data_IF_177853874035
#
_entry.id   IF_177853874035
#
_cell.length_a   1.000
_cell.length_b   1.000
_cell.length_c   1.000
_cell.angle_alpha   90.00
_cell.angle_beta   90.00
_cell.angle_gamma   90.00
#
_symmetry.space_group_name_H-M   'P 1'
#
loop_
_entity.id
_entity.type
_entity.pdbx_description
1 polymer ?
#
# COMPACT_ATOMS: atom_id res chain seq x y z
N UNK A 1 -1.35 9.87 -4.52
CA UNK A 1 -0.86 9.09 -5.70
C UNK A 1 -1.51 9.12 -6.65
N UNK A 2 -1.68 7.98 -7.43
CA UNK A 2 -2.13 8.24 -8.85
C UNK A 2 -3.44 8.65 -8.76
N UNK A 3 -3.55 9.26 -10.19
CA UNK A 3 -5.09 9.95 -10.49
C UNK A 3 -4.91 11.01 -9.44
N UNK A 4 -6.08 10.65 -8.55
CA UNK A 4 -7.30 11.51 -7.38
C UNK A 4 -6.59 11.08 -6.01
N UNK A 5 -6.82 12.24 -5.68
CA UNK A 5 -7.13 11.63 -3.84
C UNK A 5 -8.30 12.46 -2.89
N UNK A 6 -8.31 12.06 -2.04
CA UNK A 6 -9.34 12.61 -1.20
C UNK A 6 -8.25 13.79 -0.21
N UNK A 7 -9.08 15.05 -0.38
CA UNK A 7 -8.41 16.22 0.75
C UNK A 7 -9.50 16.65 1.43
N UNK A 8 -8.75 16.50 3.05
CA UNK A 8 -9.52 16.77 3.62
C UNK A 8 -9.17 18.31 4.14
N UNK A 9 -9.87 18.90 5.06
CA UNK A 9 -9.47 20.53 5.54
C UNK A 9 -9.25 20.38 6.73
N UNK A 10 -9.72 19.09 7.82
CA UNK A 10 -9.08 19.37 9.57
C UNK A 10 -10.10 19.86 10.25
N UNK A 11 -11.34 20.48 9.36
CA UNK A 11 -12.89 21.06 10.01
C UNK A 11 -13.31 19.37 10.35
N UNK A 12 -14.76 19.55 11.16
CA UNK A 12 -15.83 19.02 11.60
C UNK A 12 -16.52 18.51 10.34
N UNK A 13 -16.80 17.14 10.06
CA UNK A 13 -17.67 16.63 9.16
C UNK A 13 -16.58 16.41 7.78
N UNK A 14 -15.23 16.72 7.81
CA UNK A 14 -14.78 16.10 6.53
C UNK A 14 -13.96 14.82 6.46
N UNK A 15 -14.64 13.83 6.22
CA UNK A 15 -14.13 12.22 5.90
C UNK A 15 -14.52 11.42 4.84
N UNK A 16 -14.54 10.24 5.51
CA UNK A 16 -15.40 9.21 4.49
C UNK A 16 -15.55 8.70 5.25
N UNK A 17 -16.64 7.95 5.27
CA UNK A 17 -17.83 6.85 5.99
C UNK A 17 -17.62 5.65 5.04
N UNK A 18 -17.84 4.56 5.65
CA UNK A 18 -17.46 3.23 4.84
C UNK A 18 -18.47 2.47 6.13
N UNK A 19 -19.62 1.29 5.65
CA UNK A 19 -20.73 1.17 6.13
C UNK A 19 -20.23 -0.01 7.05
N UNK A 20 -20.44 -0.20 8.24
CA UNK A 20 -20.19 -1.06 9.58
C UNK A 20 -20.25 -2.39 8.80
N UNK A 21 -18.94 -3.30 9.05
CA UNK A 21 -18.37 -4.43 8.58
C UNK A 21 -17.78 -5.06 9.29
N UNK A 22 -18.11 -6.29 9.75
CA UNK A 22 -16.99 -7.73 10.29
C UNK A 22 -16.02 -8.02 9.77
N UNK A 23 -15.56 -7.76 8.27
CA UNK A 23 -14.31 -7.38 7.63
C UNK A 23 -13.33 -7.07 8.05
N UNK A 24 -13.53 -5.79 8.77
CA UNK A 24 -12.65 -4.04 9.09
C UNK A 24 -12.03 -4.77 11.02
N UNK A 25 -12.26 -5.54 11.23
CA UNK A 25 -11.74 -6.18 12.67
C UNK A 25 -10.94 -7.26 12.86
N UNK A 26 -10.19 -6.85 13.50
CA UNK A 26 -9.32 -8.36 14.14
C UNK A 26 -9.58 -8.71 15.42
N UNK A 27 -10.67 -9.23 15.99
CA UNK A 27 -10.12 -9.77 17.33
C UNK A 27 -9.79 -11.11 18.19
N UNK A 28 -9.22 -10.62 19.17
CA UNK A 28 -8.51 -11.62 20.20
C UNK A 28 -7.39 -11.55 18.95
N UNK A 29 -6.32 -12.72 18.24
CA UNK A 29 -5.47 -12.34 17.46
C UNK A 29 -5.68 -12.61 16.33
N UNK A 30 -6.56 -12.31 15.70
CA UNK A 30 -6.89 -12.33 14.28
C UNK A 30 -5.99 -11.44 13.58
N UNK A 31 -5.57 -12.06 12.74
CA UNK A 31 -4.59 -11.17 11.84
C UNK A 31 -5.52 -9.72 11.11
N UNK A 32 -4.52 -9.08 10.56
CA UNK A 32 -4.68 -7.29 9.69
C UNK A 32 -3.89 -6.50 9.95
N UNK A 33 -3.81 -6.00 8.77
CA UNK A 33 -2.69 -4.98 8.15
C UNK A 33 -3.84 -3.93 7.10
N UNK A 34 -3.56 -2.44 7.60
CA UNK A 34 -4.03 -1.28 7.34
C UNK A 34 -2.65 -0.36 6.15
N UNK A 35 -2.90 -0.25 5.22
CA UNK A 35 -2.24 0.89 4.40
C UNK A 35 -3.41 1.68 3.81
N UNK A 36 -1.81 3.05 3.45
CA UNK A 36 -2.20 4.05 2.57
C UNK A 36 -1.18 5.52 2.77
N UNK A 37 -1.91 5.93 1.55
CA UNK A 37 -0.63 7.06 1.40
C UNK A 37 -1.39 8.20 2.01
N UNK A 38 -0.78 8.73 2.76
CA UNK A 38 -1.08 10.71 3.41
C UNK A 38 -0.15 11.44 2.95
N UNK A 39 -0.35 12.43 2.74
CA UNK A 39 0.19 13.63 2.53
C UNK A 39 -0.58 14.55 3.48
N UNK A 40 0.14 14.96 4.92
CA UNK A 40 -0.67 16.06 5.71
C UNK A 40 0.14 17.23 5.69
N UNK A 41 -0.83 18.32 5.76
CA UNK A 41 -0.70 19.80 4.98
C UNK A 41 -0.32 20.40 6.08
N UNK A 42 0.86 21.26 5.76
CA UNK A 42 1.28 22.45 6.92
C UNK A 42 0.15 23.31 7.56
N UNK A 43 0.28 23.68 8.41
CA UNK A 43 -0.63 24.24 9.45
C UNK A 43 0.38 25.99 9.97
N UNK A 44 -0.69 26.60 9.19
CA UNK A 44 0.09 28.31 9.80
C UNK A 44 -0.90 28.75 10.12
N UNK A 45 -2.12 28.29 10.77
CA UNK A 45 -3.17 28.55 11.81
C UNK A 45 -2.87 28.26 13.30
N UNK A 46 -3.07 28.99 14.14
CA UNK A 46 -2.74 28.63 15.73
C UNK A 46 -3.76 27.79 16.34
N UNK A 47 -5.38 27.55 15.50
CA UNK A 47 -6.20 26.76 16.17
C UNK A 47 -6.35 25.63 14.84
N UNK A 48 -5.41 25.25 13.87
CA UNK A 48 -5.40 24.17 13.23
C UNK A 48 -4.35 23.14 13.61
N UNK A 49 -4.89 22.30 14.19
CA UNK A 49 -3.68 20.73 14.48
C UNK A 49 -2.48 20.09 13.30
N UNK A 50 -1.55 20.10 13.31
CA UNK A 50 -1.22 19.74 11.86
C UNK A 50 -1.19 17.72 12.21
N UNK A 51 -1.61 17.22 11.63
CA UNK A 51 -2.20 15.39 11.51
C UNK A 51 -3.51 15.52 11.96
N UNK A 52 -3.95 14.01 12.87
CA UNK A 52 -5.36 14.24 12.97
C UNK A 52 -5.35 12.78 12.67
N UNK A 53 -6.50 11.89 12.76
CA UNK A 53 -7.06 10.78 12.77
C UNK A 53 -6.96 10.85 11.52
N UNK A 54 -5.98 9.21 10.64
CA UNK A 54 -6.12 8.60 9.34
C UNK A 54 -6.96 7.81 9.37
N UNK A 55 -7.12 6.79 10.03
CA UNK A 55 -8.44 6.09 10.00
C UNK A 55 -9.01 5.67 11.52
N UNK A 56 -10.03 4.75 11.64
CA UNK A 56 -10.71 4.41 12.57
C UNK A 56 -11.66 3.73 12.61
N UNK A 57 -11.71 2.48 13.51
CA UNK A 57 -12.83 2.16 13.80
C UNK A 57 -13.09 2.51 15.51
N UNK A 58 -13.56 3.05 15.62
CA UNK A 58 -13.56 3.52 16.91
C UNK A 58 -14.96 4.66 17.36
N UNK A 59 -15.32 4.88 18.61
CA UNK A 59 -16.82 4.96 19.07
C UNK A 59 -16.53 4.30 20.66
N UNK A 60 -16.24 6.42 21.72
CA UNK A 60 -15.91 6.14 23.03
C UNK A 60 -17.06 5.49 23.65
N UNK A 61 -16.55 4.42 24.66
CA UNK A 61 -17.45 3.94 25.33
C UNK A 61 -17.61 1.91 24.62
N UNK A 62 -17.29 1.59 23.65
CA UNK A 62 -17.34 0.78 22.71
C UNK A 62 -15.85 -0.03 23.22
N UNK A 63 -15.69 -1.96 23.10
CA UNK A 63 -14.62 -2.49 23.31
C UNK A 63 -14.03 -2.97 22.25
N UNK A 64 -13.13 -3.29 21.57
CA UNK A 64 -12.72 -3.89 19.98
C UNK A 64 -12.05 -2.96 19.45
N UNK A 65 -11.42 -1.96 19.60
CA UNK A 65 -11.81 -0.52 18.50
C UNK A 65 -10.11 -0.48 18.27
N UNK A 66 -10.04 0.19 17.44
CA UNK A 66 -9.01 0.81 16.69
C UNK A 66 -8.55 2.03 16.52
N UNK A 67 -7.54 2.95 16.20
CA UNK A 67 -7.82 3.84 15.34
C UNK A 67 -5.97 4.38 14.80
N UNK A 68 -5.84 4.74 13.50
CA UNK A 68 -4.41 4.98 13.51
C UNK A 68 -3.95 6.97 13.26
N UNK A 69 -3.59 7.88 13.93
CA UNK A 69 -3.43 9.10 14.11
C UNK A 69 -2.13 9.52 13.72
N UNK A 70 -1.60 10.76 13.40
CA UNK A 70 -1.02 11.62 12.75
C UNK A 70 -0.48 12.37 13.90
N UNK A 71 0.29 12.46 14.96
CA UNK A 71 0.70 13.27 15.74
C UNK A 71 1.16 14.79 15.09
N UNK A 72 0.84 16.02 16.03
CA UNK A 72 1.64 17.25 15.94
C UNK A 72 2.99 17.10 15.31
N UNK A 73 3.80 15.99 16.24
CA UNK A 73 5.25 16.27 16.22
C UNK A 73 5.51 15.62 14.87
N UNK A 74 4.34 14.73 14.24
CA UNK A 74 4.96 13.80 13.02
C UNK A 74 4.82 12.76 13.02
N UNK A 75 4.96 12.16 14.14
CA UNK A 75 5.17 10.89 14.76
C UNK A 75 3.57 9.94 14.48
N UNK A 76 3.37 8.61 13.88
CA UNK A 76 2.33 7.97 13.93
C UNK A 76 2.69 6.92 15.08
N UNK A 77 0.79 7.17 15.13
CA UNK A 77 -0.10 6.65 16.27
C UNK A 77 -0.37 5.40 15.96
N UNK A 78 -0.43 4.46 16.40
CA UNK A 78 -1.56 3.54 16.48
C UNK A 78 -1.64 2.67 17.27
N UNK A 79 -3.32 3.32 17.85
CA UNK A 79 -3.99 2.19 18.69
C UNK A 79 -4.63 1.60 18.60
N UNK A 80 -4.79 0.12 19.68
CA UNK A 80 -5.40 -0.82 20.28
C UNK A 80 -6.10 -1.03 21.22
N UNK A 81 -7.37 -1.29 21.18
CA UNK A 81 -8.26 -1.42 22.87
C UNK A 81 -7.85 -2.88 23.59
N UNK A 82 -6.26 -2.65 23.66
CA UNK A 82 -5.65 -3.99 23.98
C UNK A 82 -4.48 -3.14 24.82
N UNK A 83 -3.77 -3.46 26.15
CA UNK A 83 -2.37 -3.24 26.35
C UNK A 83 -1.21 -3.11 25.50
N UNK A 84 -0.34 -2.12 25.18
CA UNK A 84 -0.15 -1.05 26.12
C UNK A 84 -0.88 -0.06 25.62
N UNK A 85 -2.12 -0.18 24.39
CA UNK A 85 -2.99 0.59 24.68
C UNK A 85 -2.11 1.77 22.92
N UNK A 86 -1.21 1.24 22.58
CA UNK A 86 -0.31 2.58 21.64
C UNK A 86 0.73 2.13 21.09
N UNK A 87 0.86 2.15 20.32
CA UNK A 87 2.23 1.56 19.09
C UNK A 87 2.81 3.58 18.51
N UNK A 88 3.92 4.28 18.95
CA UNK A 88 4.30 4.84 18.04
C UNK A 88 5.49 4.55 17.29
N UNK A 89 5.73 5.18 15.90
CA UNK A 89 7.00 5.51 15.15
C UNK A 89 7.91 6.26 16.09
N UNK A 90 9.17 5.38 15.55
CA UNK A 90 10.15 5.72 16.16
C UNK A 90 11.32 6.19 14.89
N UNK A 91 12.56 7.40 15.04
CA UNK A 91 13.29 7.61 14.33
C UNK A 91 12.66 8.25 12.56
N UNK A 92 11.67 8.82 12.85
CA UNK A 92 11.00 9.11 11.72
C UNK A 92 9.83 9.88 12.06
N UNK A 93 10.09 11.69 11.57
CA UNK A 93 8.80 12.29 11.53
C UNK A 93 8.42 12.59 10.05
N UNK A 94 7.05 12.26 9.85
CA UNK A 94 6.29 12.60 8.49
C UNK A 94 6.11 13.72 8.31
N UNK A 95 6.67 14.56 7.18
CA UNK A 95 6.54 16.09 6.65
C UNK A 95 5.54 16.41 6.41
N UNK A 96 4.91 17.88 6.18
CA UNK A 96 3.73 18.46 5.72
C UNK A 96 4.29 18.44 4.29
N UNK A 97 3.06 18.35 3.44
CA UNK A 97 2.97 18.43 2.01
C UNK A 97 3.96 16.86 1.05
N UNK A 98 4.46 16.22 1.83
CA UNK A 98 4.91 15.33 1.21
C UNK A 98 4.11 14.08 1.25
N UNK A 99 3.93 13.22 0.02
CA UNK A 99 3.36 11.80 0.32
C UNK A 99 3.95 10.87 0.71
N UNK A 100 3.42 10.19 2.16
CA UNK A 100 4.39 8.97 2.57
C UNK A 100 3.33 7.89 2.93
N UNK A 101 3.80 6.85 2.25
CA UNK A 101 3.07 5.56 2.80
C UNK A 101 2.89 5.37 3.78
N UNK A 102 2.18 4.80 4.56
CA UNK A 102 2.04 4.31 6.11
C UNK A 102 1.14 3.28 6.14
N UNK A 103 1.37 2.17 6.85
CA UNK A 103 1.12 0.83 7.42
C UNK A 103 1.46 0.38 8.74
N UNK A 104 0.04 -0.33 9.13
CA UNK A 104 0.34 -0.86 10.44
C UNK A 104 -0.19 -2.64 10.17
N UNK A 105 0.06 -3.49 10.74
CA UNK A 105 0.37 -4.71 10.51
C UNK A 105 0.31 -5.45 11.81
N UNK A 106 -0.88 -6.22 11.88
CA UNK A 106 -0.90 -7.41 13.40
C UNK A 106 -1.25 -8.89 12.79
N UNK A 107 -0.25 -9.62 13.41
CA UNK A 107 -0.36 -10.91 13.48
C UNK A 107 0.63 -11.66 14.42
N UNK A 108 0.62 -12.81 14.90
CA UNK A 108 0.99 -13.51 16.04
C UNK A 108 1.50 -12.84 17.14
N UNK A 109 0.31 -11.57 17.43
CA UNK A 109 0.43 -10.98 19.10
C UNK A 109 1.47 -10.04 18.94
N UNK A 110 1.49 -9.49 18.06
CA UNK A 110 2.15 -8.20 17.54
C UNK A 110 1.88 -7.14 16.84
N UNK A 111 1.47 -5.92 16.56
CA UNK A 111 2.05 -5.02 15.80
C UNK A 111 3.17 -4.33 15.61
N UNK A 112 3.05 -4.35 13.87
CA UNK A 112 3.82 -3.41 13.24
C UNK A 112 3.99 -2.30 12.64
N UNK A 113 4.42 -1.21 12.94
CA UNK A 113 4.31 0.00 11.80
C UNK A 113 5.27 0.58 11.02
N UNK A 114 5.00 0.78 10.64
CA UNK A 114 5.50 1.55 8.49
C UNK A 114 5.47 2.41 8.15
N UNK A 115 6.99 2.99 7.85
CA UNK A 115 6.66 4.50 7.63
C UNK A 115 7.29 4.25 5.86
N UNK A 116 6.85 4.44 4.93
CA UNK A 116 7.73 4.24 3.58
C UNK A 116 8.02 2.93 3.27
N UNK A 117 7.37 1.84 3.37
CA UNK A 117 7.64 0.55 3.93
C UNK A 117 8.60 0.28 4.38
N UNK A 118 9.29 0.61 5.19
CA UNK A 118 10.14 0.77 6.20
C UNK A 118 9.46 0.53 7.74
N UNK A 119 10.16 -0.65 8.80
CA UNK A 119 9.49 -0.92 10.08
C UNK A 119 10.00 0.30 10.96
N UNK A 120 9.12 1.25 11.43
CA UNK A 120 9.31 2.38 12.26
C UNK A 120 8.67 1.84 14.03
N UNK A 121 7.85 1.25 14.15
CA UNK A 121 7.62 0.73 15.23
C UNK A 121 7.67 -1.12 15.14
N UNK A 122 7.76 -1.58 16.65
CA UNK A 122 6.80 -3.06 16.64
C UNK A 122 6.50 -2.95 18.39
N UNK A 123 5.01 -3.85 18.55
CA UNK A 123 4.86 -4.12 20.01
C UNK A 123 4.65 -5.08 20.09
N UNK A 124 4.55 -6.33 21.28
CA UNK A 124 3.71 -7.57 21.69
C UNK A 124 2.43 -6.86 22.40
N UNK A 125 1.17 -7.47 22.15
CA UNK A 125 0.02 -6.76 22.17
C UNK A 125 -1.08 -7.99 22.76
N UNK A 126 -1.43 -8.12 23.72
CA UNK A 126 -2.37 -9.13 23.81
C UNK A 126 -3.83 -9.41 22.95
N UNK A 127 -4.73 -10.50 23.00
CA UNK A 127 -5.97 -9.99 22.75
C UNK A 127 -6.92 -9.27 22.38
N UNK A 128 -7.52 -8.99 21.52
CA UNK A 128 -8.98 -7.78 21.72
C UNK A 128 -10.17 -8.00 22.07
N UNK A 129 -11.33 -7.68 22.51
CA UNK A 129 -12.63 -8.01 21.75
C UNK A 129 -13.43 -7.57 20.93
N UNK A 130 -13.94 -7.95 20.31
CA UNK A 130 -14.64 -7.53 18.83
C UNK A 130 -15.68 -6.55 19.11
N UNK A 131 -16.04 -6.15 17.89
CA UNK A 131 -16.71 -4.62 17.41
C UNK A 131 -17.69 -4.82 16.28
N UNK A 132 -18.85 -5.27 16.22
CA UNK A 132 -19.94 -5.11 15.47
C UNK A 132 -20.37 -3.87 15.06
N UNK A 133 -20.49 -2.85 15.72
CA UNK A 133 -21.37 -1.91 15.66
C UNK A 133 -20.54 -0.67 14.79
N UNK A 134 -19.33 -0.09 15.33
CA UNK A 134 -18.60 0.99 14.83
C UNK A 134 -18.32 0.69 13.57
N UNK A 135 -18.85 1.64 12.77
CA UNK A 135 -18.52 1.76 11.77
C UNK A 135 -16.46 2.42 11.35
N UNK A 136 -16.35 2.34 9.92
CA UNK A 136 -14.99 2.72 9.65
C UNK A 136 -15.24 4.09 8.89
N UNK A 137 -14.48 4.79 9.47
CA UNK A 137 -14.28 6.36 9.17
C UNK A 137 -12.37 6.28 8.70
N UNK A 138 -12.15 7.14 7.55
CA UNK A 138 -11.16 7.54 6.94
C UNK A 138 -11.25 9.36 6.69
N UNK A 139 -9.85 9.43 7.63
CA UNK A 139 -9.79 10.96 7.82
C UNK A 139 -10.63 11.54 9.05
N UNK A 140 -11.32 10.65 10.22
CA UNK A 140 -12.10 11.45 11.09
C UNK A 140 -11.74 9.89 12.32
N UNK A 141 -12.64 10.00 13.27
CA UNK A 141 -12.94 9.69 14.98
C UNK A 141 -14.04 9.87 15.04
N UNK A 142 -15.15 9.01 15.42
CA UNK A 142 -16.82 9.22 16.19
C UNK A 142 -15.66 9.46 18.02
N UNK A 143 -16.54 10.33 18.07
CA UNK A 143 -17.06 10.16 19.62
C UNK A 143 -18.11 10.63 20.10
N UNK A 144 -18.99 9.46 20.52
CA UNK A 144 -20.34 9.56 21.46
C UNK A 144 -21.06 9.64 19.61
N UNK A 145 -20.30 9.04 18.58
CA UNK A 145 -21.65 9.02 17.57
C UNK A 145 -21.26 10.08 16.66
N UNK A 146 -20.31 11.18 17.19
CA UNK A 146 -20.10 12.02 16.33
C UNK A 146 -18.88 12.27 15.57
N UNK A 147 -18.31 12.39 14.45
CA UNK A 147 -17.04 12.57 13.84
C UNK A 147 -16.17 14.17 14.48
N UNK A 148 -15.33 13.93 14.86
CA UNK A 148 -14.53 15.17 15.65
C UNK A 148 -13.00 15.21 15.06
N UNK A 149 -11.98 14.04 15.40
CA UNK A 149 -10.62 14.15 15.36
C UNK A 149 -10.19 14.32 13.77
N UNK A 150 -10.52 15.40 13.07
CA UNK A 150 -10.38 15.20 11.64
C UNK A 150 -9.05 15.48 10.92
N UNK A 151 -8.35 14.14 10.31
CA UNK A 151 -7.26 14.95 9.21
C UNK A 151 -7.31 15.98 8.70
N UNK A 152 -5.98 16.51 8.70
CA UNK A 152 -5.40 17.92 7.32
C UNK A 152 -4.61 17.53 6.46
N UNK A 153 -5.08 17.27 5.84
CA UNK A 153 -4.18 17.07 4.27
C UNK A 153 -4.66 15.80 3.30
N UNK A 154 -4.17 14.91 2.50
CA UNK A 154 -4.92 14.10 1.50
C UNK A 154 -4.83 12.83 1.86
N UNK A 155 -5.52 11.73 1.39
CA UNK A 155 -5.65 10.24 1.60
C UNK A 155 -5.85 9.78 0.46
N UNK A 156 -4.64 8.58 0.20
CA UNK A 156 -5.06 7.91 -1.00
C UNK A 156 -4.48 6.17 -0.92
N UNK A 157 -5.16 5.60 -1.84
CA UNK A 157 -4.88 4.06 -1.70
C UNK A 157 -5.24 3.33 -0.23
N UNK A 158 -6.44 3.96 0.65
CA UNK A 158 -6.54 3.01 1.39
C UNK A 158 -7.04 1.77 1.20
N UNK A 159 -5.82 0.46 2.24
CA UNK A 159 -6.21 -0.82 1.96
C UNK A 159 -6.25 -1.61 3.41
N UNK A 160 -7.34 -2.22 3.28
CA UNK A 160 -7.73 -3.03 4.79
C UNK A 160 -7.18 -4.73 4.14
N UNK A 161 -5.95 -5.51 4.94
CA UNK A 161 -6.01 -7.09 4.57
C UNK A 161 -6.60 -7.65 5.86
N UNK A 162 -6.96 -8.92 5.62
CA UNK A 162 -7.32 -9.58 6.59
C UNK A 162 -6.25 -10.85 6.64
N UNK A 163 -4.66 -10.33 6.69
CA UNK A 163 -3.17 -10.97 6.89
C UNK A 163 -2.38 -10.40 7.25
N UNK A 164 -1.96 -10.69 8.26
CA UNK A 164 -0.87 -9.96 8.43
C UNK A 164 1.16 -9.78 7.54
N UNK A 165 0.35 -9.07 6.93
CA UNK A 165 1.11 -8.21 5.73
C UNK A 165 2.92 -8.27 6.08
N UNK A 166 3.53 -8.52 5.48
CA UNK A 166 5.46 -8.56 5.78
C UNK A 166 6.00 -7.19 5.01
N UNK A 167 6.61 -6.69 5.59
CA UNK A 167 7.78 -5.74 5.27
C UNK A 167 7.60 -5.90 3.36
N UNK A 168 8.11 -6.70 3.24
CA UNK A 168 8.53 -6.96 1.43
C UNK A 168 7.01 -7.31 0.84
N UNK A 169 6.12 -7.54 1.50
CA UNK A 169 4.92 -7.54 0.60
C UNK A 169 4.55 -6.16 0.63
N UNK A 170 4.49 -5.37 1.69
CA UNK A 170 4.15 -4.20 1.39
C UNK A 170 4.87 -3.38 0.44
N UNK A 171 6.37 -3.69 0.78
CA UNK A 171 7.12 -2.57 -0.29
C UNK A 171 6.95 -3.03 -1.41
N UNK A 172 6.75 -4.31 -1.83
CA UNK A 172 5.96 -4.72 -3.58
C UNK A 172 4.82 -3.91 -4.16
N UNK A 173 4.09 -3.87 -3.21
CA UNK A 173 2.66 -3.27 -3.26
C UNK A 173 2.34 -1.45 -2.91
N UNK A 174 3.46 -0.68 -2.52
CA UNK A 174 2.46 0.23 -2.30
C UNK A 174 3.01 1.23 -3.30
N UNK A 175 3.35 0.90 -4.49
CA UNK A 175 3.40 1.90 -5.22
C UNK A 175 2.75 1.30 -6.86
N UNK A 176 1.73 0.06 -6.30
CA UNK A 176 1.06 -0.67 -7.54
C UNK A 176 -0.32 -0.08 -7.38
N UNK A 177 -0.99 0.27 -8.19
CA UNK A 177 -2.45 -0.02 -7.91
C UNK A 177 -3.36 -1.70 -8.18
N UNK A 178 -3.83 -1.93 -7.40
CA UNK A 178 -4.13 -3.63 -7.35
C UNK A 178 -5.67 -3.68 -8.01
N UNK A 179 -5.84 -4.67 -8.11
CA UNK A 179 -6.94 -5.15 -8.69
C UNK A 179 -7.97 -5.33 -8.15
N UNK A 180 -8.42 -5.34 -6.71
CA UNK A 180 -9.12 -5.74 -5.78
C UNK A 180 -9.33 -7.10 -5.30
N UNK A 181 -9.13 -8.20 -6.34
CA UNK A 181 -8.52 -9.48 -6.02
C UNK A 181 -7.99 -9.85 -5.74
N UNK A 182 -6.62 -9.30 -4.95
CA UNK A 182 -5.89 -9.95 -3.75
C UNK A 182 -6.00 -10.59 -2.97
N UNK A 183 -5.78 -12.00 -2.59
CA UNK A 183 -5.62 -12.75 -1.71
C UNK A 183 -5.53 -11.77 0.04
N UNK A 184 -6.80 -11.95 0.76
CA UNK A 184 -6.30 -11.89 1.92
C UNK A 184 -7.13 -10.06 1.72
N UNK A 185 -6.97 -9.17 0.79
CA UNK A 185 -7.92 -7.91 0.91
C UNK A 185 -9.14 -7.89 0.76
N UNK A 186 -9.25 -7.17 1.94
CA UNK A 186 -10.96 -6.74 2.95
C UNK A 186 -11.45 -5.65 2.43
N UNK A 187 -10.50 -4.80 1.78
CA UNK A 187 -11.35 -3.22 1.38
C UNK A 187 -10.31 -2.45 0.60
N UNK A 188 -10.81 -1.60 -0.33
CA UNK A 188 -9.83 -1.09 -1.03
C UNK A 188 -10.47 0.10 -1.71
N UNK A 189 -10.34 1.45 -1.27
CA UNK A 189 -10.85 2.61 -1.86
C UNK A 189 -9.38 3.23 -2.55
N UNK A 190 -9.34 3.34 -3.89
CA UNK A 190 -8.34 4.20 -4.86
C UNK A 190 -8.03 5.46 -4.67
N UNK A 191 -9.75 5.96 -4.39
CA UNK A 191 -9.74 7.77 -4.65
C UNK A 191 -9.49 8.03 -5.53
N UNK A 192 -10.12 7.65 -7.08
CA UNK A 192 -10.26 7.85 -8.48
C UNK A 192 -11.29 8.59 -8.73
N UNK A 193 -12.04 8.67 -7.87
CA UNK A 193 -13.46 9.20 -8.82
C UNK A 193 -13.10 10.46 -9.19
N UNK A 194 -12.46 11.19 -8.60
CA UNK A 194 -12.33 12.83 -8.84
C UNK A 194 -13.74 13.58 -9.10
N UNK A 195 -14.59 13.16 -8.59
CA UNK A 195 -15.64 13.90 -9.00
C UNK A 195 -16.92 13.76 -7.69
N UNK A 196 -17.03 11.76 -7.89
CA UNK A 196 -17.79 11.44 -7.25
C UNK A 196 -18.14 11.72 -5.41
N UNK A 197 -19.26 11.70 -4.90
CA UNK A 197 -19.15 11.80 -3.32
C UNK A 197 -19.66 10.09 -2.65
N UNK A 198 -19.71 9.58 -3.88
CA UNK A 198 -19.94 7.78 -3.46
C UNK A 198 -18.37 7.51 -3.93
N UNK A 199 -17.80 6.75 -3.17
CA UNK A 199 -16.47 5.83 -2.97
C UNK A 199 -16.90 4.45 -3.46
N UNK A 200 -16.11 4.30 -4.49
CA UNK A 200 -16.40 2.72 -4.84
C UNK A 200 -15.06 1.66 -3.98
N UNK A 201 -15.63 0.77 -3.17
CA UNK A 201 -14.77 -0.58 -2.93
C UNK A 201 -14.04 -0.98 -3.98
N UNK A 202 -12.98 -1.44 -4.64
CA UNK A 202 -12.47 -1.83 -5.71
C UNK A 202 -12.52 -3.61 -5.30
N UNK A 203 -13.02 -4.01 -4.23
CA UNK A 203 -13.21 -5.61 -3.98
C UNK A 203 -14.81 -5.56 -4.25
N UNK A 204 -15.46 -4.90 -4.28
CA UNK A 204 -16.89 -4.58 -4.63
C UNK A 204 -17.78 -4.72 -3.76
N UNK A 205 -17.52 -4.47 -2.36
CA UNK A 205 -18.03 -4.76 -1.15
C UNK A 205 -18.90 -3.87 0.02
N UNK A 206 -17.32 -3.09 0.52
CA UNK A 206 -17.66 -2.10 1.44
C UNK A 206 -17.75 -0.42 0.62
N UNK A 207 -18.55 -0.41 0.06
CA UNK A 207 -18.46 1.44 -0.75
C UNK A 207 -18.59 2.23 0.31
N UNK A 208 -17.98 3.73 0.05
CA UNK A 208 -18.00 4.81 1.21
C UNK A 208 -18.37 6.11 0.43
N UNK A 209 -18.97 6.85 1.32
CA UNK A 209 -19.39 8.19 0.85
C UNK A 209 -18.32 9.21 1.48
N UNK A 210 -17.89 10.13 0.45
CA UNK A 210 -17.10 11.51 1.20
C UNK A 210 -17.82 12.33 1.73
N UNK A 211 -17.75 12.89 2.79
CA UNK A 211 -18.47 13.85 3.56
C UNK A 211 -17.46 15.15 3.57
N UNK A 212 -18.19 16.09 3.14
CA UNK A 212 -17.18 17.77 3.27
C UNK A 212 -16.05 17.96 2.91
N UNK A 213 -15.35 16.78 2.13
CA UNK A 213 -13.91 16.97 1.85
C UNK A 213 -14.28 17.11 0.48
N UNK A 214 -12.88 17.39 -0.02
CA UNK A 214 -12.66 18.01 -1.93
C UNK A 214 -11.55 16.57 -2.58
N UNK A 215 -11.80 16.68 -3.82
CA UNK A 215 -10.71 15.80 -4.20
C UNK A 215 -9.38 16.44 -4.74
N UNK A 216 -8.28 15.94 -4.46
CA UNK A 216 -7.64 16.68 -4.89
C UNK A 216 -6.58 15.88 -6.29
N UNK A 217 -6.27 16.27 -7.26
CA UNK A 217 -5.70 15.73 -8.25
C UNK A 217 -4.23 15.65 -7.77
N UNK A 218 -3.58 14.09 -8.14
CA UNK A 218 -2.19 14.25 -8.55
C UNK A 218 -1.61 15.50 -9.67
N UNK A 219 -0.78 15.80 -9.24
CA UNK A 219 -0.05 16.77 -10.25
C UNK A 219 1.09 16.14 -11.56
N UNK A 220 1.10 14.65 -11.10
CA UNK A 220 1.31 13.49 -11.94
C UNK A 220 0.38 13.24 -13.37
N UNK A 221 0.40 14.14 -14.42
CA UNK A 221 -0.65 13.90 -14.87
C UNK A 221 0.04 12.39 -15.84
N UNK A 222 -0.81 11.67 -15.92
CA UNK A 222 -0.15 10.04 -16.76
C UNK A 222 -0.60 10.38 -18.04
N UNK A 223 -0.34 10.84 -19.01
CA UNK A 223 -0.57 10.68 -20.16
C UNK A 223 -0.98 9.26 -20.69
N UNK A 224 -1.82 8.54 -21.01
CA UNK A 224 -1.48 7.85 -21.94
C UNK A 224 -0.68 7.09 -23.18
N UNK A 225 0.22 6.38 -23.65
CA UNK A 225 0.89 6.14 -24.73
C UNK A 225 0.05 5.66 -25.91
N UNK A 226 -0.32 6.99 -26.24
CA UNK A 226 -1.14 7.14 -27.79
C UNK A 226 -0.15 6.58 -28.58
N UNK A 227 -0.19 5.31 -29.36
CA UNK A 227 0.26 5.08 -30.44
C UNK A 227 0.90 5.92 -31.22
N UNK A 228 2.23 6.16 -31.01
CA UNK A 228 3.08 6.27 -31.85
C UNK A 228 3.13 6.07 -33.76
N UNK A 229 2.06 6.82 -34.20
CA UNK A 229 2.09 6.93 -35.83
C UNK A 229 3.19 7.37 -35.74
N UNK A 230 3.70 6.72 -36.83
CA UNK A 230 5.00 7.41 -37.80
C UNK A 230 4.68 8.14 -39.15
N UNK A 231 4.44 9.65 -38.58
CA UNK A 231 4.38 10.19 -39.95
C UNK A 231 5.21 10.72 -40.55
N UNK A 232 5.56 10.23 -41.72
CA UNK A 232 6.49 10.66 -42.89
C UNK A 232 5.87 11.53 -43.39
N UNK A 233 6.77 12.94 -42.76
CA UNK A 233 7.41 14.18 -44.17
C UNK A 233 8.43 15.14 -42.86
N UNK A 234 9.81 14.91 -43.82
CA UNK A 234 10.55 15.87 -44.13
C UNK A 234 10.14 17.60 -44.03
N UNK A 235 10.53 18.39 -43.08
CA UNK A 235 10.95 19.85 -43.24
C UNK A 235 11.51 20.42 -42.10
N UNK A 236 12.85 20.65 -42.82
CA UNK A 236 13.92 21.30 -42.28
C UNK A 236 13.34 22.93 -42.10
N UNK A 237 14.14 23.07 -40.21
CA UNK A 237 14.06 24.15 -39.92
C UNK A 237 14.50 24.07 -37.93
N UNK A 238 15.54 24.89 -38.73
CA UNK A 238 17.00 25.67 -37.40
C UNK A 238 16.66 25.99 -36.04
N UNK A 239 17.34 26.09 -34.66
CA UNK A 239 17.15 26.31 -32.87
C UNK A 239 16.28 25.54 -32.14
N UNK A 240 16.36 25.48 -31.05
CA UNK A 240 17.47 25.60 -30.13
C UNK A 240 17.82 24.77 -29.62
N UNK A 241 19.25 24.43 -29.06
CA UNK A 241 19.19 22.93 -28.35
C UNK A 241 19.22 23.93 -26.55
N UNK A 242 18.18 23.90 -25.93
CA UNK A 242 18.08 23.41 -24.95
C UNK A 242 18.28 21.99 -24.28
N UNK A 243 19.26 21.62 -23.46
CA UNK A 243 19.40 20.09 -22.85
C UNK A 243 18.29 20.00 -21.83
N UNK A 244 16.88 19.28 -21.84
CA UNK A 244 16.35 18.74 -21.40
C UNK A 244 17.22 17.46 -20.80
N UNK A 245 18.19 17.36 -19.54
CA UNK A 245 18.39 15.93 -19.12
C UNK A 245 17.43 15.37 -18.33
N UNK A 246 16.65 14.54 -19.15
CA UNK A 246 15.25 13.92 -18.79
C UNK A 246 15.41 12.38 -18.92
N UNK A 247 16.42 11.39 -19.05
CA UNK A 247 16.20 10.59 -18.66
C UNK A 247 16.91 9.72 -17.21
N UNK A 248 15.63 9.40 -16.56
CA UNK A 248 15.32 8.45 -15.88
C UNK A 248 14.79 7.57 -15.42
N UNK A 249 15.19 6.62 -16.70
CA UNK A 249 14.65 5.18 -17.03
C UNK A 249 15.34 4.20 -15.74
N UNK A 250 14.45 4.24 -14.31
CA UNK A 250 14.56 3.31 -13.58
C UNK A 250 13.24 2.28 -13.70
N UNK A 251 13.81 1.78 -15.33
CA UNK A 251 13.32 0.24 -15.45
C UNK A 251 14.23 -0.79 -14.90
N UNK A 252 13.56 -1.85 -14.12
CA UNK A 252 14.36 -2.52 -13.51
C UNK A 252 15.64 -3.59 -14.58
N UNK A 253 16.84 -3.65 -14.46
CA UNK A 253 17.60 -4.16 -15.15
C UNK A 253 17.53 -5.69 -14.49
N UNK A 254 16.36 -6.73 -15.00
CA UNK A 254 16.99 -7.92 -15.12
C UNK A 254 17.79 -8.23 -15.56
N UNK A 255 18.91 -9.05 -15.75
CA UNK A 255 20.03 -9.14 -16.57
C UNK A 255 20.33 -9.79 -17.61
N UNK A 256 20.90 -9.57 -19.29
CA UNK A 256 21.53 -10.49 -19.75
C UNK A 256 22.93 -9.94 -19.96
N UNK A 257 24.30 -10.65 -19.13
CA UNK A 257 25.46 -10.68 -19.43
C UNK A 257 25.79 -11.14 -21.18
N UNK A 258 25.84 -10.32 -22.05
CA UNK A 258 26.08 -10.89 -23.26
C UNK A 258 28.02 -10.10 -23.03
N UNK A 259 28.99 -11.23 -23.62
CA UNK A 259 30.53 -11.32 -23.55
C UNK A 259 31.18 -10.25 -24.39
N UNK A 260 31.69 -9.27 -24.83
CA UNK A 260 32.53 -9.13 -25.74
C UNK A 260 33.88 -8.98 -24.92
N UNK A 261 35.13 -9.46 -25.86
CA UNK A 261 36.49 -9.70 -25.32
C UNK A 261 37.29 -8.69 -25.10
N UNK A 262 38.01 -9.31 -23.92
CA UNK A 262 39.59 -8.66 -24.01
C UNK A 262 40.78 -9.73 -24.26
N UNK A 263 41.57 -9.23 -24.79
CA UNK A 263 42.19 -9.61 -25.75
C UNK A 263 43.79 -9.54 -24.58
N UNK A 264 44.03 -10.43 -23.75
CA UNK A 264 45.29 -10.31 -23.05
C UNK A 264 46.03 -11.27 -22.27
N UNK A 265 46.94 -12.37 -22.80
CA UNK A 265 47.41 -13.58 -22.66
C UNK A 265 48.10 -12.98 -21.27
N UNK A 266 48.04 -13.96 -19.80
CA UNK A 266 49.63 -14.58 -19.73
C UNK A 266 49.03 -15.38 -18.49
N UNK A 267 49.48 -17.28 -18.35
CA UNK A 267 49.68 -18.33 -17.88
C UNK A 267 49.60 -17.75 -16.29
N UNK A 268 49.24 -18.88 -15.17
CA UNK A 268 48.54 -19.87 -15.29
C UNK A 268 48.17 -20.06 -13.94
N UNK A 269 47.27 -21.29 -13.97
CA UNK A 269 46.57 -22.76 -12.84
C UNK A 269 45.18 -22.61 -12.64
N UNK A 270 45.15 -24.26 -12.64
CA UNK A 270 43.78 -25.11 -13.12
C UNK A 270 43.09 -24.87 -11.85
N UNK A 271 41.25 -24.80 -11.69
CA UNK A 271 41.09 -26.44 -11.45
C UNK A 271 39.57 -26.08 -11.49
N UNK A 272 38.56 -26.66 -11.77
CA UNK A 272 37.40 -27.36 -12.25
C UNK A 272 36.17 -26.77 -10.83
N UNK A 273 35.07 -26.55 -11.01
CA UNK A 273 34.37 -26.82 -12.26
C UNK A 273 32.58 -26.18 -12.03
N UNK A 274 31.42 -26.17 -12.60
CA UNK A 274 30.36 -26.25 -12.72
C UNK A 274 29.41 -26.88 -13.21
N UNK A 275 28.73 -28.08 -13.52
CA UNK A 275 27.61 -28.34 -13.80
C UNK A 275 26.63 -27.87 -14.34
N UNK A 276 26.13 -27.35 -15.84
CA UNK A 276 24.77 -27.05 -16.27
C UNK A 276 23.51 -27.81 -15.96
N UNK A 277 22.25 -27.93 -14.97
CA UNK A 277 21.17 -28.02 -15.37
C UNK A 277 20.42 -26.98 -16.14
N UNK A 278 19.31 -27.46 -16.86
CA UNK A 278 18.34 -26.75 -17.11
C UNK A 278 17.20 -26.93 -16.57
N UNK A 279 16.27 -25.62 -16.85
CA UNK A 279 14.31 -26.20 -16.63
C UNK A 279 13.48 -27.11 -16.84
N UNK A 280 12.94 -27.62 -16.94
CA UNK A 280 11.56 -28.48 -17.43
C UNK A 280 10.70 -28.32 -17.21
N UNK A 281 9.66 -27.62 -17.60
CA UNK A 281 8.22 -27.53 -17.89
C UNK A 281 7.36 -28.72 -18.66
N UNK A 282 7.03 -29.11 -17.88
CA UNK A 282 5.95 -30.31 -18.82
C UNK A 282 4.78 -30.14 -19.67
N UNK A 283 4.51 -31.17 -20.50
CA UNK A 283 3.26 -31.46 -21.07
C UNK A 283 3.02 -32.54 -20.71
N UNK A 284 1.24 -33.27 -20.29
CA UNK A 284 1.35 -34.63 -19.79
C UNK A 284 0.45 -34.56 -21.48
N UNK A 285 0.64 -36.38 -22.40
CA UNK A 285 0.21 -37.07 -22.91
C UNK A 285 -0.14 -38.42 -22.39
N UNK A 286 -1.13 -39.37 -22.33
CA UNK A 286 -1.67 -40.41 -21.78
C UNK A 286 -0.55 -41.60 -22.37
N UNK A 287 -1.40 -42.56 -22.02
CA UNK A 287 -0.51 -43.76 -21.89
C UNK A 287 -0.55 -44.60 -22.99
N UNK A 288 0.19 -45.77 -23.65
CA UNK A 288 -0.31 -47.26 -23.24
C UNK A 288 0.86 -48.01 -22.58
N UNK A 289 0.53 -48.39 -21.55
CA UNK A 289 0.89 -50.10 -20.55
C UNK A 289 1.82 -51.03 -21.72
N UNK A 290 2.44 -51.20 -21.64
CA UNK A 290 3.03 -52.51 -22.08
C UNK A 290 3.61 -53.33 -21.04
N UNK A 291 3.35 -54.21 -19.87
CA UNK A 291 4.00 -54.87 -19.44
C UNK A 291 5.07 -56.12 -19.94
N UNK A 292 6.30 -56.13 -19.05
CA UNK A 292 6.36 -57.55 -18.69
C UNK A 292 7.04 -58.29 -17.79
N UNK A 293 6.46 -59.06 -16.93
CA UNK A 293 6.18 -59.45 -15.80
C UNK A 293 7.43 -61.03 -16.20
N UNK A 294 8.58 -60.86 -15.50
CA UNK A 294 9.60 -61.64 -15.11
C UNK A 294 8.99 -62.80 -13.85
N UNK A 295 8.16 -63.97 -14.13
CA UNK A 295 7.96 -64.89 -12.84
C UNK A 295 9.33 -65.82 -12.81
N UNK A 296 10.03 -65.98 -11.82
CA UNK A 296 10.84 -67.15 -11.34
C UNK A 296 9.52 -68.52 -11.20
N UNK A 297 10.05 -69.34 -12.00
CA UNK A 297 9.55 -71.02 -11.55
C UNK A 297 10.42 -71.68 -11.04
N UNK A 298 9.79 -71.93 -9.85
CA UNK A 298 10.48 -73.42 -9.11
C UNK A 298 9.34 -74.40 -9.72
#
# INVERSE_FOLDING_TARGET
PFGCSVGLNGRYRNYVSVPRSSDFQFPGETELSIEMWIMPNKTTESHKSYGGTIVSKYNRGRMGQFFMHLEQSGDLFFHRETPPWGLRSSGVHIPPGVYTHVAVSYGGGRSKLYINGTLRGSQKEGPQAEDKETPLLIGAIHDNGQPVSTFHGAIDEVRIWGIDRTQMEIQSTMHTTLTGAEFGLKGYWTFDECASFQIRDAIGKHDGELHGGRWQHSAVTLYPVTDIQPSDSDHDETEERQSVMGCIERQSVMGCIERQSVMGCIERQSVMGCIERQPVMGCIERQPIMGCIEQSIV
#
